data_IF_328333618353
#
_entry.id   IF_328333618353
#
_cell.length_a   1.000
_cell.length_b   1.000
_cell.length_c   1.000
_cell.angle_alpha   90.00
_cell.angle_beta   90.00
_cell.angle_gamma   90.00
#
_symmetry.space_group_name_H-M   'P 1'
#
loop_
_entity.id
_entity.type
_entity.pdbx_description
1 polymer ?
#
# COMPACT_ATOMS: atom_id res chain seq x y z
N UNK A 1 -6.40 12.30 13.17
CA UNK A 1 -5.28 12.57 11.51
C UNK A 1 -3.68 12.15 12.24
N UNK A 2 -3.17 11.33 11.28
CA UNK A 2 -1.99 11.08 11.59
C UNK A 2 -0.86 12.02 11.00
N UNK A 3 0.16 12.36 11.42
CA UNK A 3 1.27 12.77 11.34
C UNK A 3 1.50 13.45 9.96
N UNK A 4 1.62 11.70 9.05
CA UNK A 4 1.63 11.50 7.82
C UNK A 4 0.82 12.39 6.90
N UNK A 5 -0.88 11.79 7.23
CA UNK A 5 -1.30 12.96 6.65
C UNK A 5 -1.57 14.26 6.65
N UNK A 6 -1.13 14.12 8.07
CA UNK A 6 -1.17 16.02 7.97
C UNK A 6 -0.17 16.99 7.35
N UNK A 7 0.82 16.09 7.31
CA UNK A 7 1.59 16.56 6.09
C UNK A 7 1.45 16.62 4.57
N UNK A 8 1.29 15.45 4.09
CA UNK A 8 0.35 15.22 3.01
C UNK A 8 -0.80 16.70 2.46
N UNK A 9 -1.68 16.86 3.32
CA UNK A 9 -2.32 17.65 3.37
C UNK A 9 -1.82 18.78 3.33
N UNK A 10 -0.89 19.12 3.71
CA UNK A 10 -0.59 20.84 4.44
C UNK A 10 0.49 21.20 3.20
N UNK A 11 0.74 20.06 2.24
CA UNK A 11 1.31 20.32 0.61
C UNK A 11 1.07 20.05 -0.35
N UNK A 12 -0.41 19.90 -0.20
CA UNK A 12 -1.33 19.32 -1.29
C UNK A 12 -1.30 18.10 -1.93
N UNK A 13 -0.88 17.44 -1.35
CA UNK A 13 -0.69 15.78 -1.34
C UNK A 13 -2.33 15.31 -1.37
N UNK A 14 -3.29 14.64 -2.28
CA UNK A 14 -4.64 14.04 -1.74
C UNK A 14 -4.77 12.73 -2.07
N UNK A 15 -2.96 12.30 -2.55
CA UNK A 15 -3.18 10.73 -2.36
C UNK A 15 -1.64 9.94 -1.86
N UNK A 16 -2.12 8.59 -0.94
CA UNK A 16 -1.00 8.38 -0.64
C UNK A 16 -1.29 6.66 -1.03
N UNK A 17 0.09 6.34 -1.60
CA UNK A 17 0.18 4.59 -2.52
C UNK A 17 1.26 3.85 -1.28
N UNK A 18 0.85 2.70 -1.41
CA UNK A 18 1.91 1.28 -1.07
C UNK A 18 1.80 0.57 -2.08
N UNK A 19 3.16 -0.10 -1.94
CA UNK A 19 2.82 -1.54 -2.40
C UNK A 19 3.41 -2.91 -1.08
N UNK A 20 2.48 -3.99 -1.29
CA UNK A 20 3.18 -4.83 -0.33
C UNK A 20 2.88 -6.28 -1.07
N UNK A 21 3.88 -7.10 -0.33
CA UNK A 21 3.31 -8.61 -0.99
C UNK A 21 2.24 -8.87 -0.77
N UNK A 22 1.92 -9.62 -1.79
CA UNK A 22 0.37 -10.30 -1.70
C UNK A 22 0.15 -11.29 -0.54
N UNK A 23 1.27 -11.84 -0.02
CA UNK A 23 1.01 -12.82 0.89
C UNK A 23 1.42 -12.22 2.27
N UNK A 24 1.58 -11.08 2.24
CA UNK A 24 1.33 -10.44 3.41
C UNK A 24 0.45 -9.96 4.15
N UNK A 25 -0.57 -10.84 4.54
CA UNK A 25 -1.94 -10.77 5.32
C UNK A 25 -1.91 -9.49 6.32
N UNK A 26 -1.41 -9.67 7.23
CA UNK A 26 -0.91 -9.19 8.17
C UNK A 26 -0.79 -7.42 7.70
N UNK A 27 -0.21 -6.96 7.11
CA UNK A 27 0.38 -5.21 6.82
C UNK A 27 -0.95 -5.07 5.67
N UNK A 28 -1.28 -5.99 5.00
CA UNK A 28 -2.67 -5.84 4.10
C UNK A 28 -3.98 -5.35 4.59
N UNK A 29 -3.96 -6.19 6.18
CA UNK A 29 -4.89 -5.80 6.87
C UNK A 29 -4.60 -4.75 7.48
N UNK A 30 -3.74 -4.49 8.11
CA UNK A 30 -3.40 -2.91 8.91
C UNK A 30 -3.65 -1.91 7.80
N UNK A 31 -3.03 -1.67 6.90
CA UNK A 31 -3.39 -1.06 6.07
C UNK A 31 -4.80 -0.41 5.57
N UNK A 32 -5.58 -1.72 5.22
CA UNK A 32 -6.98 -1.79 5.03
C UNK A 32 -7.66 -1.30 6.61
N UNK A 33 -7.74 -1.01 7.34
CA UNK A 33 -7.88 -0.48 8.37
C UNK A 33 -7.49 0.69 9.03
N UNK A 34 -5.92 1.10 8.11
CA UNK A 34 -5.83 2.80 7.98
C UNK A 34 -6.54 3.51 6.84
N UNK A 35 -7.44 2.57 6.15
CA UNK A 35 -8.16 3.10 5.00
C UNK A 35 -7.57 3.15 3.55
N UNK A 36 -6.51 2.46 3.50
CA UNK A 36 -6.03 2.25 1.68
C UNK A 36 -7.10 1.20 1.64
N UNK A 37 -6.89 0.99 0.85
CA UNK A 37 -7.67 0.22 -0.54
C UNK A 37 -7.43 -0.37 -1.65
N UNK A 38 -7.04 -1.50 -2.05
CA UNK A 38 -6.53 -2.24 -2.95
C UNK A 38 -6.83 -1.68 -4.59
N UNK A 39 -6.18 -1.33 -5.48
CA UNK A 39 -6.09 -0.59 -6.51
C UNK A 39 -5.44 -1.68 -7.72
N UNK A 40 -4.90 -2.66 -7.29
CA UNK A 40 -4.21 -3.02 -8.29
C UNK A 40 -3.41 -4.24 -8.08
N UNK A 41 -3.10 -5.32 -8.77
CA UNK A 41 -1.97 -6.11 -8.62
C UNK A 41 -0.60 -6.01 -9.60
N UNK A 42 0.31 -5.83 -8.66
CA UNK A 42 1.56 -6.07 -9.56
C UNK A 42 2.16 -7.93 -9.67
N UNK A 43 2.41 -8.63 -10.77
CA UNK A 43 2.33 -9.56 -10.68
C UNK A 43 3.93 -9.58 -11.24
N UNK A 44 4.81 -10.78 -10.80
CA UNK A 44 6.14 -10.95 -10.74
C UNK A 44 7.01 -9.58 -10.25
N UNK A 45 6.21 -9.33 -9.60
CA UNK A 45 7.08 -7.85 -8.66
C UNK A 45 8.42 -8.26 -8.01
N UNK A 46 8.56 -9.18 -7.44
CA UNK A 46 9.97 -9.77 -6.71
C UNK A 46 10.12 -10.54 -6.71
N UNK A 47 11.54 -11.35 -6.81
CA UNK A 47 11.81 -12.72 -6.44
C UNK A 47 12.32 -13.19 -5.17
N UNK A 48 11.61 -14.08 -4.80
CA UNK A 48 11.51 -14.79 -2.94
C UNK A 48 12.40 -16.21 -3.40
N UNK A 49 13.71 -16.82 -2.59
CA UNK A 49 13.87 -17.99 -3.30
C UNK A 49 13.30 -18.53 -4.24
N UNK A 50 13.70 -18.20 -5.40
CA UNK A 50 13.59 -18.33 -6.46
C UNK A 50 12.40 -19.00 -7.20
N UNK A 51 11.12 -17.98 -6.32
CA UNK A 51 9.71 -17.49 -6.91
C UNK A 51 9.53 -16.55 -6.99
N UNK A 52 8.69 -16.28 -7.92
CA UNK A 52 8.15 -14.84 -8.44
C UNK A 52 6.90 -14.44 -7.53
N UNK A 53 6.94 -13.12 -6.26
CA UNK A 53 5.60 -12.88 -5.85
C UNK A 53 5.43 -11.69 -6.51
N UNK A 54 4.32 -11.82 -5.89
CA UNK A 54 2.78 -10.29 -6.81
C UNK A 54 3.14 -9.41 -6.00
N UNK A 55 2.61 -8.26 -5.54
CA UNK A 55 2.43 -7.45 -4.96
C UNK A 55 1.26 -6.41 -4.81
N UNK A 56 0.64 -5.97 -4.18
CA UNK A 56 -0.42 -5.08 -3.97
C UNK A 56 -0.37 -4.13 -4.27
N UNK A 57 -1.04 -2.99 -5.12
CA UNK A 57 -1.10 -2.00 -4.63
C UNK A 57 -1.75 -1.36 -3.76
N UNK A 58 -2.16 0.04 -3.14
CA UNK A 58 -3.24 -0.35 -2.09
C UNK A 58 -2.88 1.62 -2.00
N UNK A 59 -3.98 2.31 -2.24
CA UNK A 59 -3.85 3.75 -1.77
C UNK A 59 -5.08 4.01 -0.92
N UNK A 60 -4.37 5.15 -0.71
CA UNK A 60 -5.70 6.19 0.74
C UNK A 60 -5.70 7.54 0.07
N UNK A 61 -6.92 8.27 -0.98
CA UNK A 61 -7.06 9.16 -0.63
C UNK A 61 -7.39 10.09 0.30
N UNK A 62 -6.57 11.23 0.57
CA UNK A 62 -7.09 12.13 1.77
C UNK A 62 -7.30 13.69 1.18
#
# INVERSE_FOLDING_TARGET
MNPIEEYAINNGITRLELEVAKTNKVAISLYQKTGFEEEGIKRNAFLVNGKYEDELLMAKII
#
